data_IF_401808880555
#
_entry.id   IF_401808880555
#
_cell.length_a   1.000
_cell.length_b   1.000
_cell.length_c   1.000
_cell.angle_alpha   90.00
_cell.angle_beta   90.00
_cell.angle_gamma   90.00
#
_symmetry.space_group_name_H-M   'P 1'
#
loop_
_entity.id
_entity.type
_entity.pdbx_description
1 polymer ?
#
# COMPACT_ATOMS: atom_id res chain seq x y z
N UNK A 1 15.54 4.83 -5.81
CA UNK A 1 14.72 3.42 -6.00
C UNK A 1 14.88 2.37 -7.01
N UNK A 2 15.63 1.74 -7.19
CA UNK A 2 15.88 0.70 -7.88
C UNK A 2 15.06 -0.08 -7.86
N UNK A 3 13.78 -0.51 -8.59
CA UNK A 3 12.63 -1.45 -8.55
C UNK A 3 11.92 -0.93 -7.60
N UNK A 4 10.39 -1.67 -7.69
CA UNK A 4 9.61 -1.97 -6.71
C UNK A 4 10.14 -3.12 -5.64
N UNK A 5 10.99 -3.99 -5.86
CA UNK A 5 10.90 -5.33 -5.02
C UNK A 5 12.27 -4.72 -4.19
N UNK A 6 12.69 -3.15 -4.42
CA UNK A 6 13.55 -2.80 -3.67
C UNK A 6 13.57 -1.57 -2.65
N UNK A 7 11.93 -1.16 -3.55
CA UNK A 7 11.53 -0.43 -1.99
C UNK A 7 10.62 -0.98 -0.58
N UNK A 8 10.60 -2.21 -1.37
CA UNK A 8 9.72 -3.11 -0.14
C UNK A 8 10.34 -3.35 0.76
N UNK A 9 11.86 -3.75 0.23
CA UNK A 9 12.74 -3.93 1.12
C UNK A 9 13.69 -2.77 2.19
N UNK A 10 13.71 -1.71 1.24
CA UNK A 10 13.78 -0.39 2.25
C UNK A 10 12.95 0.25 3.27
N UNK A 11 11.26 0.04 3.12
CA UNK A 11 10.31 0.36 3.84
C UNK A 11 10.31 -0.85 4.92
N UNK A 12 10.63 -2.14 4.96
CA UNK A 12 10.65 -2.99 5.77
C UNK A 12 12.04 -2.96 6.75
N UNK A 13 13.69 -2.35 5.86
CA UNK A 13 14.51 -2.09 7.47
C UNK A 13 13.86 -1.05 7.64
N UNK A 14 13.54 0.19 7.68
CA UNK A 14 13.01 0.93 8.10
C UNK A 14 12.40 0.64 9.46
N UNK A 15 10.97 0.02 8.82
CA UNK A 15 10.03 -0.69 10.14
C UNK A 15 10.62 -1.19 11.16
N UNK A 16 11.66 -1.85 11.10
CA UNK A 16 12.55 -2.45 12.07
C UNK A 16 13.40 -1.69 12.72
N UNK A 17 13.82 -0.76 11.66
CA UNK A 17 14.73 0.19 12.50
C UNK A 17 13.83 1.35 13.51
N UNK A 18 12.48 1.50 13.69
CA UNK A 18 12.15 2.32 14.35
C UNK A 18 10.68 1.15 15.14
N UNK A 19 11.16 0.35 15.24
CA UNK A 19 10.75 -1.06 16.62
C UNK A 19 9.13 -1.40 15.95
N UNK A 20 8.93 -1.76 14.95
CA UNK A 20 7.62 -1.42 14.33
C UNK A 20 6.99 -3.30 14.73
N UNK A 21 9.09 -4.10 14.20
CA UNK A 21 8.87 -5.45 14.24
C UNK A 21 9.26 -6.56 15.28
N UNK A 22 9.08 -5.27 16.82
CA UNK A 22 9.81 -6.36 17.82
C UNK A 22 9.25 -7.39 18.62
N UNK A 23 7.49 -7.29 17.85
CA UNK A 23 6.46 -8.43 18.04
C UNK A 23 6.17 -9.06 16.38
N UNK A 24 6.71 -10.09 16.48
CA UNK A 24 5.79 -10.77 15.31
C UNK A 24 4.07 -10.68 15.26
N UNK A 25 3.75 -10.40 14.02
CA UNK A 25 2.71 -9.81 13.72
C UNK A 25 2.04 -10.97 12.60
N UNK A 26 0.90 -11.29 12.62
CA UNK A 26 0.35 -12.21 11.87
C UNK A 26 -0.22 -11.68 10.52
N UNK A 27 -0.67 -12.10 9.57
CA UNK A 27 -1.34 -12.08 8.59
C UNK A 27 -2.45 -11.29 8.93
N UNK A 28 -3.69 -11.46 9.55
CA UNK A 28 -4.69 -10.77 10.06
C UNK A 28 -4.72 -9.21 10.59
N UNK A 29 -3.77 -9.11 11.67
CA UNK A 29 -3.05 -8.29 11.85
C UNK A 29 -2.63 -7.15 10.95
N UNK A 30 -1.73 -7.50 9.67
CA UNK A 30 -0.79 -6.55 8.95
C UNK A 30 -2.44 -6.28 7.99
N UNK A 31 -3.56 -7.21 7.87
CA UNK A 31 -4.61 -7.00 7.04
C UNK A 31 -5.36 -5.88 7.21
N UNK A 32 -5.58 -5.80 8.59
CA UNK A 32 -6.36 -4.65 9.31
C UNK A 32 -5.44 -3.55 9.32
N UNK A 33 -4.35 -3.42 9.51
CA UNK A 33 -3.74 -2.37 9.22
C UNK A 33 -3.66 -1.46 7.50
N UNK A 34 -3.56 -2.37 6.72
CA UNK A 34 -4.14 -2.46 5.39
C UNK A 34 -5.40 -1.26 5.74
N UNK A 35 -6.34 -2.12 5.99
CA UNK A 35 -7.97 -1.58 5.91
C UNK A 35 -8.41 -0.55 6.67
N UNK A 36 -7.48 -0.20 7.62
CA UNK A 36 -7.37 1.39 8.25
C UNK A 36 -6.51 2.30 6.90
N UNK A 37 -5.25 2.36 6.83
CA UNK A 37 -5.35 3.35 5.79
C UNK A 37 -6.36 3.29 4.62
N UNK A 38 -6.85 2.58 3.77
CA UNK A 38 -7.84 2.57 2.74
C UNK A 38 -8.80 3.56 3.34
N UNK A 39 -9.24 2.69 4.76
CA UNK A 39 -10.82 4.12 5.44
C UNK A 39 -9.89 5.55 5.55
N UNK A 40 -8.59 5.91 5.83
CA UNK A 40 -8.28 6.94 5.75
C UNK A 40 -8.87 7.68 4.47
N UNK A 41 -8.18 7.08 3.38
CA UNK A 41 -8.66 7.78 1.85
C UNK A 41 -10.07 8.32 2.46
N UNK A 42 -11.34 7.44 2.06
CA UNK A 42 -12.33 7.57 2.41
C UNK A 42 -12.71 8.62 3.23
N UNK A 43 -12.05 8.54 4.29
CA UNK A 43 -12.46 9.86 5.42
C UNK A 43 -11.57 11.48 4.38
N UNK A 44 -10.75 11.55 3.87
CA UNK A 44 -10.13 12.54 3.27
C UNK A 44 -11.00 12.44 2.16
N UNK A 45 -11.80 11.97 1.32
CA UNK A 45 -12.72 12.09 0.18
C UNK A 45 -14.15 12.68 0.88
N UNK A 46 -14.70 12.25 2.03
CA UNK A 46 -15.64 12.62 3.03
C UNK A 46 -15.45 14.26 3.14
N UNK A 47 -14.12 14.49 3.31
CA UNK A 47 -13.81 15.73 4.26
C UNK A 47 -14.07 16.86 3.08
N UNK A 48 -14.20 16.14 1.62
CA UNK A 48 -14.12 17.19 0.72
C UNK A 48 -13.18 17.67 -0.06
N UNK A 49 -11.79 17.28 0.22
CA UNK A 49 -10.49 16.64 -0.58
C UNK A 49 -10.81 16.06 -1.87
N UNK A 50 -10.30 16.84 -3.04
CA UNK A 50 -9.86 16.71 -4.15
C UNK A 50 -9.14 15.19 -4.05
N UNK A 51 -9.51 14.15 -5.00
CA UNK A 51 -8.36 12.63 -5.50
C UNK A 51 -7.09 12.90 -5.66
N UNK A 52 -6.84 13.95 -6.04
CA UNK A 52 -5.49 14.59 -6.74
C UNK A 52 -4.88 15.62 -5.46
N UNK A 53 -5.22 16.12 -4.63
CA UNK A 53 -5.33 17.19 -3.55
C UNK A 53 -4.22 16.48 -2.74
N UNK A 54 -3.33 16.96 -2.31
CA UNK A 54 -1.91 16.78 -1.63
C UNK A 54 -2.05 18.27 -0.78
N UNK A 55 -1.99 18.68 0.84
CA UNK A 55 -1.48 19.50 1.26
C UNK A 55 -0.62 18.95 2.74
N UNK A 56 -0.09 20.13 3.60
CA UNK A 56 1.05 19.05 4.30
C UNK A 56 0.74 20.26 5.79
N UNK A 57 0.85 19.31 6.43
CA UNK A 57 0.61 19.88 8.28
C UNK A 57 1.81 20.81 8.79
N UNK A 58 2.05 21.28 9.35
CA UNK A 58 3.05 22.40 10.49
C UNK A 58 4.04 21.63 10.35
N UNK A 59 4.19 20.13 10.67
CA UNK A 59 5.16 19.36 10.82
C UNK A 59 5.85 18.98 9.07
N UNK A 60 5.69 19.20 8.42
CA UNK A 60 5.58 19.09 6.96
C UNK A 60 5.16 17.57 6.40
N UNK A 61 4.35 16.66 7.16
CA UNK A 61 4.04 15.72 6.61
C UNK A 61 2.39 15.72 5.33
N UNK A 62 2.86 14.98 4.52
CA UNK A 62 2.01 15.05 3.57
C UNK A 62 0.70 14.29 4.03
N UNK A 63 -0.65 14.96 3.84
CA UNK A 63 -1.86 14.40 4.11
C UNK A 63 -2.75 14.55 2.70
N UNK A 64 -3.96 14.06 2.98
CA UNK A 64 -4.85 13.64 1.32
C UNK A 64 -4.59 12.16 1.00
N UNK A 65 -5.82 12.31 -0.12
CA UNK A 65 -6.21 10.56 -0.51
C UNK A 65 -4.83 10.24 -1.24
N UNK A 66 -3.61 10.80 -2.18
CA UNK A 66 -2.84 10.54 -2.62
C UNK A 66 -1.88 10.05 -1.53
N UNK A 67 -1.65 10.54 -0.13
CA UNK A 67 -1.38 10.11 0.91
C UNK A 67 -1.36 8.72 1.27
N UNK A 68 -2.73 8.88 1.70
CA UNK A 68 -3.50 7.91 2.81
C UNK A 68 -3.24 6.63 1.44
N UNK A 69 -3.42 6.77 0.21
CA UNK A 69 -2.80 5.44 -0.97
C UNK A 69 -1.25 5.00 -1.01
N UNK A 70 -0.68 5.64 -0.88
CA UNK A 70 1.02 5.88 -0.44
C UNK A 70 0.70 4.73 0.48
N UNK A 71 0.31 5.21 2.22
CA UNK A 71 0.37 4.47 2.88
C UNK A 71 0.11 3.13 3.14
N UNK A 72 -1.21 2.58 1.99
CA UNK A 72 -1.80 1.16 1.54
C UNK A 72 -0.38 0.56 1.08
N UNK A 73 0.31 1.15 -0.22
CA UNK A 73 1.47 0.42 -0.66
C UNK A 73 2.11 0.34 0.61
N UNK A 74 2.84 1.41 1.32
CA UNK A 74 3.57 1.25 1.89
C UNK A 74 3.86 0.06 3.19
N UNK A 75 2.30 0.08 3.74
CA UNK A 75 1.64 -1.20 4.68
C UNK A 75 1.81 -2.66 3.94
N UNK A 76 1.61 -2.75 2.11
CA UNK A 76 1.78 -4.04 1.62
C UNK A 76 3.06 -4.27 1.54
N UNK A 77 3.75 -3.27 0.91
CA UNK A 77 5.31 -3.05 1.19
C UNK A 77 6.38 -3.49 2.11
N UNK A 78 5.83 -2.78 3.20
CA UNK A 78 6.48 -3.73 4.56
C UNK A 78 6.52 -5.10 4.74
N UNK A 79 5.37 -5.69 4.46
CA UNK A 79 5.20 -7.08 4.92
C UNK A 79 5.13 -7.72 3.88
N UNK A 80 5.31 -7.05 2.41
CA UNK A 80 6.41 -8.34 1.37
C UNK A 80 7.67 -8.25 1.97
N UNK A 81 8.55 -7.31 2.31
CA UNK A 81 9.70 -7.31 2.80
C UNK A 81 9.91 -8.11 4.09
N UNK A 82 8.73 -8.40 4.82
CA UNK A 82 8.74 -9.06 6.54
C UNK A 82 8.86 -10.85 5.57
N UNK A 83 7.83 -10.75 4.69
CA UNK A 83 7.37 -12.22 4.20
C UNK A 83 8.52 -12.42 3.31
N UNK A 84 9.12 -11.83 2.83
CA UNK A 84 10.32 -12.27 1.54
C UNK A 84 9.67 -12.68 0.53
N UNK A 85 8.41 -11.45 0.10
CA UNK A 85 8.04 -11.61 -1.08
C UNK A 85 8.04 -10.87 -2.15
N UNK A 86 8.80 -11.63 -3.65
CA UNK A 86 9.06 -10.83 -4.76
C UNK A 86 7.88 -10.15 -4.77
N UNK A 87 7.57 -8.91 -4.54
CA UNK A 87 6.27 -8.11 -4.97
C UNK A 87 6.41 -7.97 -6.67
N UNK A 88 7.75 -7.47 -6.82
CA UNK A 88 7.46 -6.94 -8.35
C UNK A 88 7.58 -7.97 -9.26
N UNK A 89 8.25 -9.16 -9.12
CA UNK A 89 7.68 -10.28 -9.76
C UNK A 89 6.41 -10.68 -10.12
N UNK A 90 5.70 -10.81 -8.72
CA UNK A 90 4.10 -11.49 -8.75
C UNK A 90 3.19 -10.10 -9.18
N UNK A 91 3.83 -8.63 -8.98
CA UNK A 91 2.74 -7.78 -9.84
C UNK A 91 3.10 -8.14 -11.37
N UNK A 92 4.08 -8.00 -12.30
CA UNK A 92 4.43 -8.06 -13.49
C UNK A 92 4.17 -9.70 -14.22
N UNK A 93 3.86 -10.97 -13.26
CA UNK A 93 3.01 -12.06 -13.60
C UNK A 93 2.06 -11.98 -13.89
N UNK A 94 1.17 -10.74 -12.71
CA UNK A 94 -0.18 -10.73 -12.55
C UNK A 94 -0.77 -10.09 -13.55
N UNK A 95 -0.02 -8.99 -14.02
CA UNK A 95 -0.58 -7.75 -14.85
C UNK A 95 -0.32 -8.71 -16.36
N UNK A 96 1.07 -9.33 -16.83
CA UNK A 96 0.37 -10.23 -18.00
C UNK A 96 -0.75 -11.07 -17.98
N UNK A 97 -0.97 -12.03 -16.93
CA UNK A 97 -2.19 -12.38 -17.14
C UNK A 97 -3.69 -11.65 -17.25
N UNK A 98 -3.70 -10.45 -16.57
CA UNK A 98 -4.91 -9.36 -16.84
C UNK A 98 -4.88 -9.08 -17.82
N UNK A 99 -4.00 -8.88 -18.89
CA UNK A 99 -3.97 -8.61 -20.23
C UNK A 99 -4.68 -9.62 -21.03
N UNK A 100 -4.50 -10.65 -20.97
CA UNK A 100 -4.68 -12.04 -21.76
C UNK A 100 -6.47 -12.09 -20.88
N UNK A 101 -7.08 -11.13 -20.40
CA UNK A 101 -8.19 -11.51 -20.11
C UNK A 101 -9.20 -11.10 -20.99
N UNK A 102 -10.82 -11.37 -21.03
CA UNK A 102 -11.21 -10.84 -21.62
C UNK A 102 -12.43 -9.21 -21.21
N UNK A 103 -12.82 -9.11 -21.58
CA UNK A 103 -13.29 -7.39 -21.77
C UNK A 103 -14.24 -7.59 -20.18
N UNK A 104 -14.49 -7.46 -18.91
CA UNK A 104 -15.28 -7.57 -18.19
C UNK A 104 -15.36 -9.25 -17.89
N UNK A 105 -14.31 -9.74 -17.79
CA UNK A 105 -14.13 -10.92 -17.26
C UNK A 105 -15.06 -11.44 -15.70
N UNK A 106 -15.71 -12.45 -15.44
CA UNK A 106 -16.59 -12.77 -13.71
C UNK A 106 -17.61 -11.64 -13.52
N UNK A 107 -18.40 -11.26 -14.74
CA UNK A 107 -19.66 -10.93 -14.39
C UNK A 107 -20.13 -9.94 -13.30
N UNK A 108 -18.81 -9.19 -12.35
CA UNK A 108 -19.45 -8.79 -11.72
C UNK A 108 -19.97 -6.99 -11.82
N UNK A 109 -21.00 -6.92 -11.47
CA UNK A 109 -21.40 -5.50 -12.01
C UNK A 109 -20.38 -4.47 -11.22
N UNK A 110 -20.25 -3.66 -11.86
CA UNK A 110 -19.66 -2.37 -10.85
C UNK A 110 -20.97 -1.53 -9.77
#
# INVERSE_FOLDING_TARGET
MNGINQAAHEIHKNAIEHGWWEQERELPEIVALIHSEVSEALEEYRNGHAATETYYRNDGKPEGIPSELADVIIRIFDYCGYAGIDIEKAIKEKHEFNKSRPYRHGGKVC
#
